data_IF_466102416032
#
_entry.id   IF_466102416032
#
_cell.length_a   1.000
_cell.length_b   1.000
_cell.length_c   1.000
_cell.angle_alpha   90.00
_cell.angle_beta   90.00
_cell.angle_gamma   90.00
#
_symmetry.space_group_name_H-M   'P 1'
#
loop_
_entity.id
_entity.type
_entity.pdbx_description
1 polymer ?
#
# COMPACT_ATOMS: atom_id res chain seq x y z
N UNK A 1 82.80 -31.55 18.38
CA UNK A 1 82.12 -32.54 17.46
C UNK A 1 80.93 -32.00 17.99
N UNK A 2 79.34 -32.29 16.83
CA UNK A 2 79.66 -31.26 15.64
C UNK A 2 78.99 -30.50 15.28
N UNK A 3 79.00 -29.07 14.77
CA UNK A 3 79.05 -28.76 12.94
C UNK A 3 77.53 -29.10 12.81
N UNK A 4 77.33 -28.48 11.64
CA UNK A 4 77.30 -27.53 11.17
C UNK A 4 76.59 -26.52 9.88
N UNK A 5 75.50 -25.51 9.68
CA UNK A 5 75.71 -24.77 8.37
C UNK A 5 74.45 -25.53 7.64
N UNK A 6 73.26 -24.68 6.86
CA UNK A 6 73.85 -24.47 5.71
C UNK A 6 72.06 -23.53 5.36
N UNK A 7 72.49 -22.55 4.43
CA UNK A 7 71.26 -21.59 4.12
C UNK A 7 70.82 -22.36 2.18
N UNK A 8 69.90 -22.16 1.91
CA UNK A 8 69.59 -21.56 0.42
C UNK A 8 68.32 -21.15 -0.18
N UNK A 9 68.06 -20.30 -0.26
CA UNK A 9 67.16 -20.00 -1.14
C UNK A 9 67.44 -20.82 -2.58
N UNK A 10 66.69 -20.79 -3.64
CA UNK A 10 66.36 -19.67 -4.81
C UNK A 10 65.24 -20.66 -5.68
N UNK A 11 64.80 -19.88 -6.50
CA UNK A 11 63.63 -19.71 -7.59
C UNK A 11 64.16 -20.58 -8.59
N UNK A 12 63.31 -21.15 -9.45
CA UNK A 12 62.83 -20.57 -10.68
C UNK A 12 61.76 -21.68 -11.20
N UNK A 13 60.43 -20.74 -11.59
CA UNK A 13 60.28 -21.21 -13.59
C UNK A 13 59.79 -22.63 -13.97
N UNK A 14 58.01 -22.93 -14.01
CA UNK A 14 57.62 -23.33 -15.09
C UNK A 14 57.05 -24.64 -15.89
N UNK A 15 55.65 -24.67 -15.88
CA UNK A 15 55.26 -25.57 -16.63
C UNK A 15 53.76 -25.65 -16.04
N UNK A 16 52.69 -25.38 -16.73
CA UNK A 16 51.76 -25.94 -17.51
C UNK A 16 50.25 -26.20 -16.85
N UNK A 17 49.00 -25.75 -16.82
CA UNK A 17 47.66 -25.69 -16.90
C UNK A 17 47.15 -26.74 -15.65
N UNK A 18 46.07 -25.62 -15.20
CA UNK A 18 45.16 -25.90 -14.05
C UNK A 18 44.05 -26.28 -15.09
N UNK A 19 43.79 -27.92 -14.31
CA UNK A 19 42.57 -28.37 -14.45
C UNK A 19 41.52 -27.89 -13.86
N UNK A 20 40.77 -27.81 -14.78
CA UNK A 20 38.96 -27.19 -14.69
C UNK A 20 38.10 -28.11 -13.13
N UNK A 21 38.10 -27.67 -12.45
CA UNK A 21 36.68 -28.46 -11.34
C UNK A 21 35.66 -29.49 -12.45
N UNK A 22 35.15 -30.33 -11.99
CA UNK A 22 33.98 -31.06 -12.90
C UNK A 22 32.78 -29.80 -12.80
N UNK A 23 32.26 -29.81 -14.21
CA UNK A 23 30.80 -29.22 -13.78
C UNK A 23 29.66 -30.12 -13.42
N UNK A 24 29.15 -28.80 -12.53
CA UNK A 24 27.87 -29.09 -12.09
C UNK A 24 27.43 -30.22 -12.68
N UNK A 25 26.95 -31.43 -12.22
CA UNK A 25 25.86 -32.23 -12.89
C UNK A 25 24.35 -31.34 -12.83
N UNK A 26 23.95 -31.37 -14.03
CA UNK A 26 22.54 -30.45 -14.18
C UNK A 26 21.44 -31.81 -13.52
N UNK A 27 21.28 -32.19 -12.24
CA UNK A 27 20.12 -32.65 -11.99
C UNK A 27 18.96 -32.38 -12.57
N UNK A 28 18.32 -32.70 -13.18
CA UNK A 28 16.85 -32.78 -14.01
C UNK A 28 16.05 -32.67 -13.12
N UNK A 29 15.60 -31.48 -12.21
CA UNK A 29 14.11 -31.15 -11.75
C UNK A 29 12.60 -32.01 -12.16
N UNK A 30 12.90 -32.91 -12.42
CA UNK A 30 11.26 -33.48 -12.60
C UNK A 30 10.70 -32.89 -11.26
N UNK A 31 9.29 -32.83 -11.72
CA UNK A 31 8.19 -31.94 -10.78
C UNK A 31 7.84 -32.78 -8.98
N UNK A 32 8.76 -32.60 -8.14
CA UNK A 32 8.58 -33.97 -6.99
C UNK A 32 7.39 -33.36 -6.75
N UNK A 33 6.15 -34.34 -7.04
CA UNK A 33 4.54 -34.63 -6.03
C UNK A 33 4.96 -34.16 -4.57
N UNK A 34 4.38 -33.41 -3.97
CA UNK A 34 4.33 -33.87 -2.25
C UNK A 34 3.90 -35.05 -2.00
N UNK A 35 5.28 -35.43 -1.18
CA UNK A 35 4.63 -37.15 -0.50
C UNK A 35 3.82 -37.14 0.61
N UNK A 36 2.79 -37.86 0.68
CA UNK A 36 1.77 -37.98 1.35
C UNK A 36 2.32 -38.20 3.38
N UNK A 37 1.52 -38.24 3.87
CA UNK A 37 2.06 -38.36 5.26
C UNK A 37 3.19 -39.35 5.62
N UNK A 38 2.67 -40.96 5.59
CA UNK A 38 3.54 -42.03 5.50
C UNK A 38 5.21 -42.11 4.73
N UNK A 39 5.30 -41.60 3.97
CA UNK A 39 6.18 -41.37 2.76
C UNK A 39 7.02 -40.23 3.63
N UNK A 40 6.58 -39.11 4.62
CA UNK A 40 6.97 -37.98 5.23
C UNK A 40 7.84 -38.77 6.49
N UNK A 41 6.84 -39.78 6.79
CA UNK A 41 7.50 -40.29 8.15
C UNK A 41 8.58 -41.29 8.17
N UNK A 42 8.74 -41.94 6.93
CA UNK A 42 9.68 -42.99 6.51
C UNK A 42 10.92 -41.91 6.58
N UNK A 43 10.74 -40.71 6.00
CA UNK A 43 12.10 -40.32 5.48
C UNK A 43 12.64 -39.60 6.63
N UNK A 44 11.80 -39.10 7.93
CA UNK A 44 11.96 -38.32 8.43
C UNK A 44 12.89 -39.42 9.76
N UNK A 45 12.31 -40.55 9.67
CA UNK A 45 12.75 -42.21 10.64
C UNK A 45 14.20 -42.54 10.13
N UNK A 46 14.79 -41.83 9.12
CA UNK A 46 15.74 -42.14 8.40
C UNK A 46 17.26 -41.40 8.96
N UNK A 47 16.97 -40.15 9.22
CA UNK A 47 17.83 -38.60 9.61
C UNK A 47 18.85 -39.28 10.63
N UNK A 48 19.65 -39.29 10.68
CA UNK A 48 20.71 -39.49 11.71
C UNK A 48 20.66 -38.15 12.47
N UNK A 49 20.62 -37.95 13.76
CA UNK A 49 20.16 -36.85 14.64
C UNK A 49 21.58 -36.20 15.18
N UNK A 50 21.53 -35.01 14.82
CA UNK A 50 22.80 -34.74 15.77
C UNK A 50 22.44 -33.52 17.18
N UNK A 51 22.59 -33.44 17.99
CA UNK A 51 22.98 -33.27 19.67
C UNK A 51 23.01 -31.98 19.57
N UNK A 52 22.09 -30.79 19.65
CA UNK A 52 22.78 -29.56 20.30
C UNK A 52 22.61 -29.62 22.00
N UNK A 53 23.50 -29.69 23.04
CA UNK A 53 23.45 -29.50 24.23
C UNK A 53 22.34 -29.78 24.92
N UNK A 54 22.46 -30.68 25.82
CA UNK A 54 21.80 -30.71 27.13
C UNK A 54 21.27 -29.40 28.09
N UNK A 55 19.68 -30.07 28.68
CA UNK A 55 19.15 -29.42 30.02
C UNK A 55 19.11 -30.75 30.77
N UNK A 56 19.35 -30.65 32.04
CA UNK A 56 19.11 -31.79 33.05
C UNK A 56 18.28 -31.57 33.63
N UNK A 57 16.92 -32.28 33.83
CA UNK A 57 15.65 -32.63 34.29
C UNK A 57 15.93 -32.40 36.01
N UNK A 58 17.08 -32.19 36.47
CA UNK A 58 17.05 -32.47 38.03
C UNK A 58 17.21 -30.48 37.96
N UNK A 59 17.49 -30.16 37.02
CA UNK A 59 17.06 -28.47 37.40
C UNK A 59 16.31 -27.66 37.74
N UNK A 60 15.56 -28.07 37.09
CA UNK A 60 13.44 -28.17 36.93
C UNK A 60 12.85 -28.62 38.19
N UNK A 61 13.27 -29.27 38.96
CA UNK A 61 12.76 -30.44 40.16
C UNK A 61 11.92 -29.34 41.31
N UNK A 62 12.52 -28.10 41.66
CA UNK A 62 11.93 -27.15 42.50
C UNK A 62 11.80 -26.02 42.30
N UNK A 63 11.51 -25.44 40.37
CA UNK A 63 10.60 -24.67 40.16
C UNK A 63 8.78 -24.90 40.51
N UNK A 64 8.26 -23.81 41.42
CA UNK A 64 7.13 -23.74 40.71
C UNK A 64 6.40 -23.67 39.39
N UNK A 65 5.78 -24.66 38.85
CA UNK A 65 5.00 -24.13 37.82
C UNK A 65 3.85 -23.32 38.01
N UNK A 66 3.90 -21.96 37.68
CA UNK A 66 3.09 -20.66 38.27
C UNK A 66 1.72 -20.90 38.20
N UNK A 67 0.71 -20.69 39.16
CA UNK A 67 -0.66 -21.75 39.00
C UNK A 67 -1.27 -20.72 37.80
N UNK A 68 -0.74 -19.65 37.19
CA UNK A 68 -0.96 -18.88 36.40
C UNK A 68 -1.38 -20.37 34.83
N UNK A 69 -0.34 -21.21 34.81
CA UNK A 69 -0.37 -22.17 33.89
C UNK A 69 -1.34 -23.17 33.62
N UNK A 70 -1.84 -23.53 35.05
CA UNK A 70 -3.54 -24.17 35.56
C UNK A 70 -4.28 -23.30 35.10
N UNK A 71 -4.95 -21.97 35.50
CA UNK A 71 -5.50 -21.35 35.41
C UNK A 71 -5.58 -21.16 34.24
N UNK A 72 -4.93 -21.28 32.89
CA UNK A 72 -5.08 -20.93 31.56
C UNK A 72 -5.15 -22.16 30.87
N UNK A 73 -6.11 -22.94 31.64
CA UNK A 73 -6.50 -24.22 30.67
C UNK A 73 -5.36 -25.10 29.59
N UNK A 74 -4.32 -25.24 29.66
CA UNK A 74 -2.76 -25.27 28.84
C UNK A 74 -3.48 -27.07 28.69
N UNK A 75 -3.96 -27.76 29.61
CA UNK A 75 -4.35 -28.93 29.24
C UNK A 75 -5.70 -29.30 28.29
N UNK A 76 -6.37 -28.73 28.49
CA UNK A 76 -7.28 -28.43 27.35
C UNK A 76 -7.14 -27.90 25.82
N UNK A 77 -6.33 -26.82 26.22
CA UNK A 77 -5.41 -26.39 24.69
C UNK A 77 -4.90 -27.66 24.08
N UNK A 78 -4.34 -28.40 24.97
CA UNK A 78 -3.26 -29.48 23.92
C UNK A 78 -4.16 -30.75 23.44
N UNK A 79 -4.99 -31.08 24.75
CA UNK A 79 -6.56 -32.16 24.44
C UNK A 79 -7.41 -31.43 23.07
N UNK A 80 -7.56 -30.41 22.87
CA UNK A 80 -8.80 -29.42 22.12
C UNK A 80 -8.09 -27.93 21.59
N UNK A 81 -7.37 -28.25 20.76
CA UNK A 81 -6.60 -27.06 20.42
C UNK A 81 -7.94 -26.17 19.43
N UNK A 82 -7.54 -25.18 19.55
CA UNK A 82 -8.66 -24.28 18.16
C UNK A 82 -8.84 -24.63 17.31
N UNK A 83 -9.81 -25.48 16.47
CA UNK A 83 -9.42 -25.65 15.11
C UNK A 83 -8.50 -24.77 14.28
N UNK A 84 -8.24 -23.46 14.87
CA UNK A 84 -7.20 -22.63 13.43
C UNK A 84 -6.04 -22.96 14.18
N UNK A 85 -5.56 -23.16 15.20
CA UNK A 85 -4.26 -23.77 15.22
C UNK A 85 -3.91 -24.70 15.45
N UNK A 86 -4.48 -26.13 15.14
CA UNK A 86 -4.76 -27.56 15.59
C UNK A 86 -3.05 -28.12 14.61
N UNK A 87 -3.25 -27.57 13.60
CA UNK A 87 -2.19 -28.08 12.83
C UNK A 87 -0.68 -27.20 13.03
N UNK A 88 -0.86 -26.47 13.60
CA UNK A 88 1.07 -25.58 14.35
C UNK A 88 1.27 -26.15 15.67
N UNK A 89 0.23 -25.95 16.14
CA UNK A 89 0.09 -26.92 17.64
C UNK A 89 0.55 -28.60 17.83
N UNK A 90 -0.06 -29.14 16.50
CA UNK A 90 0.30 -30.44 16.32
C UNK A 90 1.81 -30.58 15.53
N UNK A 91 2.02 -29.88 14.88
CA UNK A 91 3.22 -29.94 14.07
C UNK A 91 4.70 -29.33 15.32
N UNK A 92 4.05 -28.23 16.24
CA UNK A 92 4.52 -27.72 17.11
C UNK A 92 5.40 -29.05 18.21
N UNK A 93 4.51 -29.63 18.58
CA UNK A 93 4.64 -30.85 19.52
C UNK A 93 4.85 -32.15 19.49
N UNK A 94 4.66 -32.48 18.03
CA UNK A 94 5.68 -33.36 17.12
C UNK A 94 7.11 -33.05 16.69
N UNK A 95 7.52 -32.03 16.89
CA UNK A 95 9.00 -31.59 17.39
C UNK A 95 9.54 -31.58 18.56
N UNK A 96 8.92 -32.48 19.67
CA UNK A 96 9.61 -32.03 20.81
C UNK A 96 10.02 -33.75 21.09
N UNK A 97 11.02 -33.74 21.13
CA UNK A 97 12.18 -35.17 21.31
C UNK A 97 11.41 -36.16 22.35
N UNK A 98 11.41 -36.92 21.87
CA UNK A 98 11.46 -38.41 22.54
C UNK A 98 13.03 -38.93 23.60
N UNK A 99 12.83 -39.40 24.23
CA UNK A 99 13.86 -40.31 25.36
C UNK A 99 13.60 -41.78 24.83
N UNK A 100 15.01 -42.54 24.44
CA UNK A 100 14.82 -44.03 24.15
C UNK A 100 15.48 -44.47 25.39
N UNK A 101 14.63 -45.20 26.26
CA UNK A 101 14.54 -46.47 26.73
C UNK A 101 13.82 -47.73 26.39
N UNK A 102 14.84 -48.30 25.54
CA UNK A 102 14.42 -49.95 24.96
C UNK A 102 13.06 -50.96 24.97
N UNK A 103 12.82 -51.38 23.48
CA UNK A 103 11.75 -51.76 23.35
C UNK A 103 10.22 -51.32 22.95
N UNK A 104 10.79 -50.69 22.20
CA UNK A 104 8.87 -50.20 21.63
C UNK A 104 8.42 -48.60 21.55
N UNK A 105 8.79 -47.52 20.64
CA UNK A 105 8.11 -46.32 20.01
C UNK A 105 6.97 -45.90 21.47
N UNK A 106 6.75 -45.09 22.59
CA UNK A 106 5.53 -44.70 23.12
C UNK A 106 5.83 -43.17 23.37
N UNK A 107 4.55 -42.38 22.79
CA UNK A 107 4.43 -40.89 22.84
C UNK A 107 4.47 -40.59 24.19
N UNK A 108 5.16 -39.80 24.58
CA UNK A 108 4.27 -39.92 25.96
C UNK A 108 4.19 -38.14 26.66
N UNK A 109 3.26 -38.19 26.83
CA UNK A 109 2.69 -36.63 27.10
C UNK A 109 2.41 -36.18 28.66
N UNK A 110 2.82 -35.39 29.40
CA UNK A 110 2.67 -35.21 31.00
C UNK A 110 2.77 -36.39 31.57
N UNK A 111 3.82 -37.36 31.36
CA UNK A 111 4.08 -38.37 31.77
C UNK A 111 3.32 -39.77 31.72
N UNK A 112 2.52 -39.63 30.52
CA UNK A 112 1.36 -40.40 30.34
C UNK A 112 1.69 -41.21 28.87
N UNK A 113 1.63 -42.46 28.51
CA UNK A 113 1.79 -43.02 27.23
C UNK A 113 0.81 -42.70 26.78
N UNK A 114 0.58 -42.20 25.35
CA UNK A 114 -0.63 -41.98 24.01
C UNK A 114 0.08 -42.90 22.85
N UNK A 115 -0.76 -43.89 22.44
CA UNK A 115 -0.82 -44.38 21.23
C UNK A 115 -1.33 -43.81 20.51
N UNK A 116 -0.45 -43.14 19.08
CA UNK A 116 -1.70 -42.63 18.54
C UNK A 116 -0.99 -43.46 17.08
N UNK A 117 -2.59 -43.57 16.37
CA UNK A 117 -2.32 -44.06 14.98
C UNK A 117 -2.75 -43.55 13.65
N UNK A 118 -1.94 -43.70 12.25
CA UNK A 118 -2.34 -42.70 11.46
C UNK A 118 -3.25 -42.62 10.72
N UNK A 119 -4.28 -43.97 11.07
CA UNK A 119 -5.78 -43.86 10.91
C UNK A 119 -7.00 -42.84 11.38
N UNK A 120 -6.23 -42.40 12.21
CA UNK A 120 -6.84 -41.76 13.63
C UNK A 120 -7.14 -40.04 12.81
N UNK A 121 -6.05 -39.89 12.26
CA UNK A 121 -5.85 -38.33 11.49
C UNK A 121 -6.73 -38.23 10.22
N UNK A 122 -6.71 -39.32 9.61
CA UNK A 122 -7.36 -39.61 8.19
C UNK A 122 -8.84 -39.03 7.91
N UNK A 123 -9.62 -39.59 8.92
CA UNK A 123 -10.92 -39.24 9.15
C UNK A 123 -11.22 -38.38 9.51
N UNK A 124 -10.78 -37.11 10.10
CA UNK A 124 -11.08 -36.08 10.63
C UNK A 124 -11.04 -34.91 9.28
N UNK A 125 -10.78 -35.36 8.01
CA UNK A 125 -10.76 -34.21 7.20
C UNK A 125 -11.82 -34.11 6.71
N UNK A 126 -12.71 -34.88 6.67
CA UNK A 126 -14.11 -34.66 6.01
C UNK A 126 -14.96 -34.30 5.94
N UNK A 127 -14.98 -33.38 6.95
CA UNK A 127 -16.83 -33.13 7.71
C UNK A 127 -17.01 -32.01 8.05
N UNK A 128 -16.08 -30.98 7.43
CA UNK A 128 -16.24 -29.41 7.75
C UNK A 128 -15.90 -28.26 6.40
N UNK A 129 -15.81 -28.75 5.39
CA UNK A 129 -16.63 -27.61 4.14
C UNK A 129 -17.85 -26.55 4.81
N UNK A 130 -17.49 -25.49 4.78
CA UNK A 130 -18.23 -24.24 4.12
C UNK A 130 -18.22 -23.07 5.70
N UNK A 131 -17.37 -23.05 6.50
CA UNK A 131 -17.09 -21.62 7.04
C UNK A 131 -16.16 -21.24 7.92
N UNK A 132 -14.86 -22.40 8.01
CA UNK A 132 -14.01 -21.49 8.82
C UNK A 132 -12.62 -21.01 7.64
N UNK A 133 -13.31 -21.22 6.37
CA UNK A 133 -11.90 -20.46 5.16
C UNK A 133 -12.10 -18.99 5.34
N UNK A 134 -13.40 -18.42 5.72
CA UNK A 134 -12.97 -16.60 5.53
C UNK A 134 -11.95 -16.62 6.88
N UNK A 135 -11.52 -16.86 8.18
CA UNK A 135 -11.09 -16.08 9.07
C UNK A 135 -10.02 -16.48 9.09
N UNK A 136 -9.31 -17.33 8.08
CA UNK A 136 -7.85 -17.83 8.03
C UNK A 136 -7.26 -16.65 7.21
N UNK A 137 -8.00 -16.53 5.72
CA UNK A 137 -7.36 -15.26 5.31
C UNK A 137 -6.87 -14.16 5.38
N UNK A 138 -7.68 -13.76 6.63
CA UNK A 138 -7.13 -11.71 7.45
C UNK A 138 -6.63 -12.47 8.36
N UNK A 139 -5.76 -13.41 8.55
CA UNK A 139 -4.72 -13.23 9.81
C UNK A 139 -3.17 -13.60 9.03
N UNK A 140 -3.40 -14.22 8.02
CA UNK A 140 -1.58 -14.73 7.43
C UNK A 140 -1.66 -13.01 6.37
N UNK A 141 -2.75 -12.06 6.29
CA UNK A 141 -2.64 -10.63 5.73
C UNK A 141 -1.62 -9.41 6.26
N UNK A 142 -1.54 -9.71 8.00
CA UNK A 142 -0.54 -9.46 8.82
C UNK A 142 0.52 -9.18 9.42
N UNK A 143 1.30 -10.54 8.53
CA UNK A 143 2.37 -11.09 8.28
C UNK A 143 3.15 -10.46 7.54
N UNK A 144 2.47 -9.88 6.36
CA UNK A 144 3.29 -9.50 5.18
C UNK A 144 3.55 -7.62 5.18
N UNK A 145 3.97 -7.58 6.79
CA UNK A 145 4.37 -5.74 6.92
C UNK A 145 5.53 -5.52 6.25
N UNK A 146 5.91 -5.41 4.90
CA UNK A 146 6.89 -4.78 4.14
C UNK A 146 6.55 -4.34 2.40
N UNK A 147 5.16 -4.36 2.33
CA UNK A 147 4.70 -3.51 0.80
C UNK A 147 3.72 -3.41 1.21
N UNK A 148 3.49 -2.23 1.54
CA UNK A 148 2.44 -0.91 1.90
C UNK A 148 2.22 -0.64 0.22
N UNK A 149 1.09 -1.48 -0.45
CA UNK A 149 1.11 -1.34 -2.33
C UNK A 149 0.34 -0.36 -2.15
N UNK A 150 1.18 0.68 -3.18
CA UNK A 150 0.35 1.94 -3.76
C UNK A 150 -0.85 2.54 -3.88
N UNK A 151 -1.40 2.77 -4.01
CA UNK A 151 -3.29 3.11 -4.17
C UNK A 151 -2.79 3.96 -5.69
N UNK A 152 -3.85 4.28 -6.54
CA UNK A 152 -4.10 5.26 -7.50
C UNK A 152 -5.26 6.00 -7.76
N UNK A 153 -4.64 6.92 -7.69
CA UNK A 153 -5.55 8.34 -7.77
C UNK A 153 -5.61 8.85 -8.70
N UNK A 154 -7.14 9.56 -9.08
CA UNK A 154 -7.66 9.84 -10.89
C UNK A 154 -8.18 11.35 -10.50
N UNK A 155 -8.29 12.10 -11.86
CA UNK A 155 -8.73 13.17 -11.99
C UNK A 155 -10.15 13.12 -13.02
N UNK A 156 -11.45 13.47 -12.67
CA UNK A 156 -12.45 12.93 -13.26
C UNK A 156 -13.52 14.38 -13.46
N UNK A 157 -14.09 14.28 -14.36
CA UNK A 157 -15.12 15.49 -14.32
C UNK A 157 -14.76 16.46 -15.72
N UNK A 158 -13.95 16.35 -16.29
CA UNK A 158 -13.09 17.37 -17.58
C UNK A 158 -13.77 17.20 -18.97
N UNK A 159 -14.18 16.20 -19.11
CA UNK A 159 -14.53 15.46 -20.24
C UNK A 159 -16.15 14.93 -20.55
N UNK A 160 -17.23 15.20 -20.56
CA UNK A 160 -18.13 14.52 -20.68
C UNK A 160 -18.82 13.20 -21.56
N UNK A 161 -19.81 12.51 -20.65
CA UNK A 161 -19.79 10.88 -21.01
C UNK A 161 -19.96 10.71 -22.43
N UNK A 162 -20.50 11.62 -23.29
CA UNK A 162 -20.17 11.38 -24.77
C UNK A 162 -18.46 11.57 -25.03
N UNK A 163 -17.91 11.93 -24.36
CA UNK A 163 -16.42 12.16 -25.11
C UNK A 163 -15.71 11.22 -23.91
N UNK A 164 -16.06 10.02 -23.64
CA UNK A 164 -15.33 8.27 -23.37
C UNK A 164 -14.50 8.59 -21.79
N UNK A 165 -14.64 9.84 -20.97
CA UNK A 165 -14.46 9.51 -19.64
C UNK A 165 -15.47 8.99 -19.00
N UNK A 166 -17.13 8.36 -19.09
CA UNK A 166 -17.95 7.83 -18.28
C UNK A 166 -18.31 8.33 -17.13
N UNK A 167 -19.20 7.65 -16.54
CA UNK A 167 -19.82 8.55 -15.12
C UNK A 167 -19.01 8.03 -14.25
N UNK A 168 -19.03 8.73 -12.98
CA UNK A 168 -18.42 9.11 -11.72
C UNK A 168 -18.46 7.42 -11.00
N UNK A 169 -19.44 7.28 -11.09
CA UNK A 169 -20.03 5.33 -10.68
C UNK A 169 -19.36 4.11 -11.36
N UNK A 170 -19.27 4.69 -12.89
CA UNK A 170 -18.44 3.57 -13.57
C UNK A 170 -16.94 3.89 -13.56
N UNK A 171 -16.59 4.58 -13.30
CA UNK A 171 -14.71 5.41 -12.95
C UNK A 171 -14.71 4.72 -11.74
N UNK A 172 -15.20 4.71 -10.40
CA UNK A 172 -14.92 3.79 -9.25
C UNK A 172 -15.17 2.12 -9.13
N UNK A 173 -16.44 1.93 -10.08
CA UNK A 173 -16.51 0.53 -10.35
C UNK A 173 -15.37 0.01 -11.03
N UNK A 174 -14.61 0.31 -12.03
CA UNK A 174 -13.12 -0.16 -12.35
C UNK A 174 -12.35 -0.75 -11.20
N UNK A 175 -12.76 -0.36 -10.40
CA UNK A 175 -11.82 -0.81 -9.00
C UNK A 175 -10.03 -0.66 -9.31
N UNK A 176 -9.87 0.02 -9.67
CA UNK A 176 -8.32 0.81 -10.20
C UNK A 176 -7.94 1.78 -9.03
N UNK A 177 -9.42 2.36 -8.64
CA UNK A 177 -9.03 3.48 -8.19
C UNK A 177 -9.00 3.51 -6.64
N UNK A 178 -8.50 4.29 -5.39
CA UNK A 178 -8.81 4.62 -4.16
C UNK A 178 -9.36 5.87 -3.96
N UNK A 179 -8.85 6.56 -4.96
CA UNK A 179 -9.50 8.57 -5.01
C UNK A 179 -9.45 8.67 -5.98
N UNK A 180 -10.75 9.27 -5.83
CA UNK A 180 -11.09 10.16 -7.34
C UNK A 180 -11.69 11.86 -6.84
N UNK A 181 -10.70 12.80 -7.44
CA UNK A 181 -10.78 14.20 -7.71
C UNK A 181 -11.89 14.43 -8.49
N UNK A 182 -12.65 14.85 -8.08
CA UNK A 182 -13.93 15.57 -8.79
C UNK A 182 -13.49 17.07 -9.49
N UNK A 183 -13.37 17.26 -10.21
CA UNK A 183 -12.32 18.39 -11.33
C UNK A 183 -13.76 19.34 -11.55
N UNK A 184 -13.78 20.86 -11.84
CA UNK A 184 -13.27 21.66 -10.60
C UNK A 184 -14.68 22.53 -10.27
N UNK A 185 -13.88 23.13 -8.71
CA UNK A 185 -14.57 24.02 -8.71
C UNK A 185 -13.62 25.22 -8.66
N UNK A 186 -13.57 26.09 -9.99
CA UNK A 186 -13.28 26.74 -10.69
C UNK A 186 -12.97 28.22 -11.05
N UNK A 187 -14.07 29.12 -9.96
CA UNK A 187 -14.40 30.53 -9.62
C UNK A 187 -14.60 30.17 -8.04
N UNK A 188 -14.10 30.65 -7.72
CA UNK A 188 -14.38 30.93 -5.76
C UNK A 188 -13.39 32.54 -4.90
N UNK A 189 -13.73 32.47 -3.88
CA UNK A 189 -13.03 33.38 -3.16
C UNK A 189 -13.15 35.39 -3.83
N UNK A 190 -12.81 36.06 -3.14
CA UNK A 190 -12.64 37.96 -3.15
C UNK A 190 -14.31 37.57 -3.53
N UNK A 191 -15.43 37.48 -2.59
CA UNK A 191 -16.26 37.72 -2.57
C UNK A 191 -16.97 37.08 -3.92
N UNK A 192 -16.63 36.58 -5.03
CA UNK A 192 -17.40 36.02 -5.97
C UNK A 192 -18.34 34.22 -5.73
N UNK A 193 -19.78 34.46 -6.49
CA UNK A 193 -20.38 33.36 -6.14
C UNK A 193 -19.46 31.75 -6.84
N UNK A 194 -19.33 30.78 -6.36
CA UNK A 194 -18.53 29.85 -6.24
C UNK A 194 -19.37 28.85 -7.31
N UNK A 195 -18.33 28.73 -8.49
CA UNK A 195 -18.61 28.08 -9.60
C UNK A 195 -17.97 26.88 -10.34
N UNK A 196 -18.92 25.68 -9.87
CA UNK A 196 -18.33 24.04 -10.02
C UNK A 196 -18.44 24.26 -11.22
N UNK A 197 -17.83 23.52 -12.07
CA UNK A 197 -17.34 23.09 -13.50
C UNK A 197 -17.09 21.89 -14.34
N UNK A 198 -18.39 20.56 -14.40
CA UNK A 198 -17.76 19.38 -14.80
C UNK A 198 -18.11 19.26 -16.18
N UNK A 199 -17.77 19.90 -16.96
CA UNK A 199 -17.59 19.80 -18.76
C UNK A 199 -18.90 19.68 -19.12
N UNK A 200 -19.19 18.78 -19.52
CA UNK A 200 -20.61 18.27 -20.72
C UNK A 200 -21.12 17.03 -19.66
N UNK A 201 -20.77 16.70 -17.90
CA UNK A 201 -21.59 15.89 -17.52
C UNK A 201 -22.62 16.21 -16.87
N UNK A 202 -22.96 17.58 -16.60
CA UNK A 202 -23.88 18.26 -16.13
C UNK A 202 -23.63 19.66 -15.64
N UNK A 203 -24.83 20.59 -15.84
CA UNK A 203 -24.95 21.78 -15.93
C UNK A 203 -25.40 22.05 -14.41
N UNK A 204 -24.55 22.68 -13.43
CA UNK A 204 -24.49 22.82 -11.69
C UNK A 204 -25.85 24.02 -11.77
N UNK A 205 -26.11 25.03 -12.89
CA UNK A 205 -27.15 25.56 -12.69
C UNK A 205 -28.31 24.99 -12.20
N UNK A 206 -29.39 25.44 -11.31
CA UNK A 206 -30.33 25.10 -10.83
C UNK A 206 -30.52 23.48 -10.22
N UNK A 207 -29.34 23.37 -9.00
CA UNK A 207 -28.86 21.84 -9.25
C UNK A 207 -29.31 21.00 -10.40
N UNK A 208 -29.29 21.06 -11.36
CA UNK A 208 -29.19 20.22 -12.68
C UNK A 208 -27.70 18.67 -12.44
N UNK A 209 -26.56 18.87 -11.38
CA UNK A 209 -25.27 17.74 -11.10
C UNK A 209 -25.71 17.67 -9.76
N UNK A 210 -27.24 17.54 -9.20
CA UNK A 210 -27.90 16.84 -7.94
C UNK A 210 -28.00 15.57 -7.98
N UNK A 211 -28.10 14.78 -9.14
CA UNK A 211 -28.03 13.44 -9.44
C UNK A 211 -26.91 12.57 -8.88
N UNK A 212 -25.54 13.44 -9.18
CA UNK A 212 -24.19 12.57 -8.99
C UNK A 212 -24.33 12.00 -7.70
N UNK A 213 -25.03 12.94 -6.39
CA UNK A 213 -24.87 12.55 -5.38
C UNK A 213 -25.23 10.69 -5.02
N UNK A 214 -25.55 10.32 -5.97
CA UNK A 214 -25.90 8.91 -6.27
C UNK A 214 -24.51 7.85 -6.60
N UNK A 215 -23.85 8.37 -7.38
CA UNK A 215 -22.45 8.15 -8.04
C UNK A 215 -21.39 8.33 -6.41
N UNK A 216 -21.30 9.36 -6.34
CA UNK A 216 -20.52 9.64 -4.98
C UNK A 216 -20.94 8.38 -4.19
N UNK A 217 -21.71 8.47 -3.60
CA UNK A 217 -22.11 7.21 -3.09
C UNK A 217 -21.84 5.75 -2.74
N UNK A 218 -21.99 5.60 -4.32
CA UNK A 218 -21.64 4.38 -5.11
C UNK A 218 -19.91 4.02 -4.80
N UNK A 219 -19.36 5.42 -5.17
CA UNK A 219 -17.97 4.64 -4.80
C UNK A 219 -17.49 4.99 -3.73
N UNK A 220 -18.02 5.79 -2.50
CA UNK A 220 -18.00 5.16 -0.92
C UNK A 220 -18.58 4.10 -1.09
N UNK A 221 -19.73 3.47 -0.96
CA UNK A 221 -19.62 2.04 -0.75
C UNK A 221 -18.31 0.94 -1.35
N UNK A 222 -18.00 1.71 -2.31
CA UNK A 222 -17.05 1.07 -3.14
C UNK A 222 -15.66 1.20 -2.16
N UNK A 223 -15.39 1.81 -1.36
CA UNK A 223 -14.47 2.52 -0.41
C UNK A 223 -13.56 3.11 -1.50
N UNK A 224 -13.75 3.93 -2.29
CA UNK A 224 -13.09 5.12 -2.84
C UNK A 224 -13.38 6.45 -2.14
N UNK A 225 -12.34 6.80 -1.46
CA UNK A 225 -12.61 8.39 -1.55
C UNK A 225 -13.47 9.23 -2.44
N UNK A 226 -13.99 10.16 -2.14
CA UNK A 226 -14.17 10.88 -3.50
C UNK A 226 -14.28 12.59 -2.90
N UNK A 227 -12.94 13.30 -3.86
CA UNK A 227 -12.50 14.49 -3.43
C UNK A 227 -13.09 15.93 -4.17
N UNK A 228 -13.33 17.03 -3.71
CA UNK A 228 -13.75 18.08 -4.59
C UNK A 228 -12.40 18.86 -4.76
N UNK A 229 -11.85 18.93 -6.07
CA UNK A 229 -10.47 19.85 -6.52
C UNK A 229 -11.31 21.01 -6.62
N UNK A 230 -10.40 21.87 -6.10
CA UNK A 230 -10.45 23.07 -5.95
C UNK A 230 -9.25 23.73 -7.39
N UNK A 231 -9.86 25.00 -8.06
CA UNK A 231 -8.92 25.69 -9.01
C UNK A 231 -8.91 24.78 -10.14
N UNK A 232 -7.97 24.35 -11.01
CA UNK A 232 -7.90 24.11 -12.32
C UNK A 232 -8.12 25.27 -13.46
N UNK A 233 -8.23 25.19 -14.41
CA UNK A 233 -8.04 26.18 -15.68
C UNK A 233 -9.61 26.47 -15.97
N UNK A 234 -9.74 27.26 -16.64
CA UNK A 234 -11.37 28.00 -17.37
C UNK A 234 -12.24 28.68 -16.08
N UNK A 235 -11.51 29.56 -14.59
CA UNK A 235 -12.49 30.42 -14.12
C UNK A 235 -11.24 31.23 -13.24
N UNK A 236 -11.96 32.23 -12.21
CA UNK A 236 -11.57 32.80 -11.88
C UNK A 236 -11.03 32.47 -10.02
N UNK A 237 -9.82 31.62 -9.47
CA UNK A 237 -10.02 31.62 -8.00
C UNK A 237 -8.85 32.49 -6.94
N UNK A 238 -9.10 32.94 -6.27
CA UNK A 238 -8.44 33.50 -5.49
C UNK A 238 -8.63 34.17 -4.08
N UNK A 239 -8.07 33.82 -3.44
CA UNK A 239 -8.01 34.24 -1.86
C UNK A 239 -7.06 36.11 -1.22
N UNK A 240 -7.74 36.89 -0.97
CA UNK A 240 -7.15 38.04 -0.74
C UNK A 240 -7.60 38.22 0.52
N UNK A 241 -7.42 37.45 1.84
CA UNK A 241 -7.49 37.73 3.22
C UNK A 241 -7.59 36.16 3.77
N UNK A 242 -7.17 36.47 5.02
CA UNK A 242 -7.39 34.89 6.19
C UNK A 242 -9.13 34.86 6.34
N UNK A 243 -9.97 36.33 6.08
CA UNK A 243 -11.00 36.21 6.54
C UNK A 243 -12.09 35.33 5.08
N UNK A 244 -11.63 36.02 3.56
CA UNK A 244 -11.70 35.39 2.68
C UNK A 244 -11.53 33.83 2.48
N UNK A 245 -10.35 32.98 3.02
CA UNK A 245 -9.96 31.86 3.71
C UNK A 245 -11.05 31.13 4.03
N UNK A 246 -11.23 32.03 5.30
CA UNK A 246 -12.53 31.30 6.04
C UNK A 246 -13.90 31.08 5.42
N UNK A 247 -14.35 32.20 4.55
CA UNK A 247 -15.58 32.49 3.79
C UNK A 247 -15.59 31.21 3.12
N UNK A 248 -14.71 31.39 2.32
CA UNK A 248 -14.68 29.75 1.22
C UNK A 248 -15.00 28.65 1.78
N UNK A 249 -14.09 28.22 3.15
CA UNK A 249 -13.66 27.15 4.11
C UNK A 249 -15.46 26.75 4.27
N UNK A 250 -16.24 27.72 4.69
CA UNK A 250 -17.28 27.51 5.08
C UNK A 250 -18.41 27.28 3.97
N UNK A 251 -18.04 27.89 2.82
CA UNK A 251 -18.97 27.70 1.61
C UNK A 251 -18.64 26.29 1.63
N UNK A 252 -17.21 25.69 1.05
CA UNK A 252 -17.30 24.54 0.77
C UNK A 252 -17.51 23.21 1.89
N UNK A 253 -17.56 23.94 3.49
CA UNK A 253 -18.62 23.25 4.10
C UNK A 253 -20.01 22.51 3.92
N UNK A 254 -20.39 23.85 4.11
CA UNK A 254 -21.74 23.88 4.24
C UNK A 254 -22.40 23.18 2.40
N UNK A 255 -21.68 23.00 1.26
CA UNK A 255 -21.70 23.15 0.00
C UNK A 255 -21.45 21.24 -0.43
N UNK A 256 -20.25 20.97 0.27
CA UNK A 256 -19.79 19.33 -0.37
C UNK A 256 -19.42 18.76 0.90
N UNK A 257 -18.92 19.34 1.95
CA UNK A 257 -18.92 18.41 3.08
C UNK A 257 -19.84 18.17 4.09
N UNK A 258 -19.95 18.33 5.50
CA UNK A 258 -20.61 17.89 6.84
C UNK A 258 -21.75 18.86 6.88
N UNK A 259 -21.54 20.52 6.03
CA UNK A 259 -22.43 21.15 6.66
C UNK A 259 -23.86 21.25 6.19
N UNK A 260 -24.30 22.06 5.79
CA UNK A 260 -26.21 22.50 5.43
C UNK A 260 -26.57 23.57 4.42
N UNK A 261 -26.75 23.13 3.18
CA UNK A 261 -27.54 23.99 2.25
C UNK A 261 -28.54 23.74 1.61
N UNK A 262 -29.26 24.43 1.20
CA UNK A 262 -30.39 24.20 0.24
C UNK A 262 -30.31 24.19 -0.97
N UNK A 263 -29.05 24.22 -1.41
CA UNK A 263 -28.74 24.50 -2.95
C UNK A 263 -27.10 23.54 -3.02
N UNK A 264 -26.75 22.46 -2.41
CA UNK A 264 -25.44 21.66 -2.96
C UNK A 264 -25.40 21.05 -4.31
N UNK A 265 -24.99 21.95 -4.29
CA UNK A 265 -24.18 21.43 -6.19
C UNK A 265 -24.02 20.23 -7.00
N UNK A 266 -23.66 19.14 -6.11
CA UNK A 266 -23.94 17.50 -6.34
C UNK A 266 -24.47 16.96 -5.07
N UNK A 267 -25.73 17.81 -4.97
CA UNK A 267 -26.95 17.04 -4.15
C UNK A 267 -26.33 16.75 -2.61
N UNK A 268 -27.40 15.40 -1.85
CA UNK A 268 -27.04 15.29 -0.41
C UNK A 268 -25.46 14.83 0.21
N UNK A 269 -25.13 14.15 -1.18
CA UNK A 269 -23.73 13.21 -0.86
C UNK A 269 -22.66 14.50 0.22
N UNK A 270 -21.78 13.90 1.01
CA UNK A 270 -20.99 14.13 1.83
C UNK A 270 -19.88 13.71 1.13
N UNK A 271 -18.83 14.72 0.68
CA UNK A 271 -17.04 14.66 0.01
C UNK A 271 -16.74 14.08 1.03
N UNK A 272 -15.58 13.25 0.77
CA UNK A 272 -14.78 12.63 1.72
C UNK A 272 -13.50 14.02 1.98
N UNK A 273 -13.42 14.75 1.06
CA UNK A 273 -12.08 15.74 1.52
C UNK A 273 -12.27 16.95 0.29
N UNK A 274 -11.25 18.01 0.70
CA UNK A 274 -10.77 18.97 -0.34
C UNK A 274 -9.82 18.80 -1.41
N UNK A 275 -9.45 18.72 -2.44
CA UNK A 275 -7.98 18.53 -3.01
C UNK A 275 -7.37 20.12 -3.54
N UNK A 276 -6.56 20.36 -3.56
CA UNK A 276 -5.87 21.99 -3.57
C UNK A 276 -5.40 21.76 -4.89
N UNK A 277 -6.00 21.54 -6.16
CA UNK A 277 -5.00 21.91 -7.03
C UNK A 277 -5.09 23.58 -7.89
N UNK A 278 -4.35 24.10 -7.29
CA UNK A 278 -3.48 25.84 -7.42
C UNK A 278 -2.63 25.94 -8.05
N UNK A 279 -3.26 26.61 -9.17
CA UNK A 279 -2.06 26.86 -10.42
C UNK A 279 -1.96 28.11 -10.70
N UNK A 280 -2.34 29.01 -10.19
CA UNK A 280 -2.62 30.30 -10.66
C UNK A 280 -3.44 31.03 -9.39
N UNK A 281 -3.48 32.93 -9.97
CA UNK A 281 -3.52 33.44 -8.53
C UNK A 281 -2.59 34.20 -7.87
N UNK A 282 -4.05 34.45 -6.14
CA UNK A 282 -2.67 34.58 -4.69
C UNK A 282 -2.10 33.33 -4.72
N UNK A 283 -0.84 33.49 -4.12
CA UNK A 283 0.14 32.54 -3.16
C UNK A 283 0.01 32.69 -1.95
N UNK A 284 -0.97 33.63 -1.40
CA UNK A 284 -1.15 33.71 0.12
C UNK A 284 -2.65 33.12 0.26
N UNK A 285 -2.45 32.83 1.46
CA UNK A 285 -3.96 32.15 2.41
C UNK A 285 -4.30 31.13 1.89
N UNK A 286 -3.69 30.15 1.41
CA UNK A 286 -4.06 28.23 1.34
C UNK A 286 -3.63 28.31 2.59
N UNK A 287 -2.70 28.37 3.16
CA UNK A 287 -2.71 28.13 4.48
C UNK A 287 -3.91 28.01 5.46
N UNK A 288 -4.56 29.24 5.49
CA UNK A 288 -5.61 29.78 6.25
C UNK A 288 -6.70 28.79 6.18
N UNK A 289 -6.88 28.37 4.57
CA UNK A 289 -7.83 27.61 4.08
C UNK A 289 -7.32 26.54 4.64
N UNK A 290 -6.63 25.66 4.39
CA UNK A 290 -6.10 24.36 5.19
C UNK A 290 -6.55 24.53 6.39
N UNK A 291 -6.26 25.42 7.19
CA UNK A 291 -6.38 25.58 8.80
C UNK A 291 -8.07 25.31 9.22
N UNK A 292 -9.06 25.99 7.92
CA UNK A 292 -10.30 25.84 8.69
C UNK A 292 -10.46 24.95 8.22
N UNK A 293 -10.63 24.36 7.15
CA UNK A 293 -11.09 23.07 6.19
C UNK A 293 -10.95 21.57 7.64
N UNK A 294 -9.61 21.65 7.72
CA UNK A 294 -9.08 20.60 8.96
C UNK A 294 -9.92 20.95 10.40
N UNK A 295 -9.98 21.62 10.59
CA UNK A 295 -11.00 22.45 12.13
C UNK A 295 -12.12 22.10 11.79
N UNK A 296 -12.95 21.68 11.12
CA UNK A 296 -14.16 21.40 10.58
C UNK A 296 -14.05 19.76 10.85
N UNK A 297 -13.05 18.99 10.94
CA UNK A 297 -12.72 17.23 11.05
C UNK A 297 -13.07 17.20 12.68
N UNK A 298 -13.58 16.23 13.26
CA UNK A 298 -14.42 15.39 13.99
C UNK A 298 -13.77 13.98 14.36
N UNK A 299 -13.99 13.65 15.59
CA UNK A 299 -13.78 12.48 15.56
C UNK A 299 -14.38 11.20 15.43
N UNK A 300 -15.45 11.42 14.60
CA UNK A 300 -16.48 10.24 13.64
C UNK A 300 -16.43 10.64 12.52
N UNK A 301 -15.90 11.85 11.75
CA UNK A 301 -15.91 12.35 10.56
C UNK A 301 -14.32 13.36 10.12
N UNK A 302 -13.99 12.55 9.43
CA UNK A 302 -12.23 13.28 8.95
C UNK A 302 -13.01 14.28 7.81
N UNK A 303 -12.19 15.70 7.40
CA UNK A 303 -12.53 16.30 6.17
C UNK A 303 -10.45 15.93 5.76
N UNK A 304 -10.57 14.97 4.61
CA UNK A 304 -9.60 14.87 4.45
C UNK A 304 -8.71 15.98 2.87
N UNK A 305 -7.96 16.33 3.25
CA UNK A 305 -6.75 17.44 2.55
C UNK A 305 -5.82 16.86 2.01
N UNK A 306 -6.20 16.94 0.91
CA UNK A 306 -4.74 16.65 -0.17
C UNK A 306 -4.50 17.81 -1.41
N UNK A 307 -3.28 17.71 -1.87
CA UNK A 307 -2.51 18.79 -2.70
C UNK A 307 -1.86 18.01 -4.14
N UNK A 308 -2.20 19.25 -5.02
CA UNK A 308 -1.94 18.76 -6.62
C UNK A 308 -0.63 19.94 -6.89
N UNK A 309 0.83 20.07 -5.95
CA UNK A 309 1.88 20.76 -6.55
C UNK A 309 2.45 20.28 -8.07
N UNK A 310 2.70 21.52 -8.52
CA UNK A 310 3.87 20.92 -9.47
C UNK A 310 4.80 20.16 -8.80
N UNK A 311 6.04 19.17 -10.28
CA UNK A 311 7.05 18.87 -9.30
C UNK A 311 8.72 19.99 -8.93
N UNK A 312 8.66 21.31 -9.19
CA UNK A 312 9.33 21.86 -8.89
C UNK A 312 9.23 22.59 -7.21
N UNK A 313 9.99 22.37 -6.79
CA UNK A 313 10.27 22.39 -4.77
C UNK A 313 11.07 23.45 -4.90
N UNK A 314 10.17 24.36 -3.74
CA UNK A 314 9.28 24.60 -3.31
C UNK A 314 8.10 24.81 -4.52
N UNK A 315 7.14 24.25 -4.14
CA UNK A 315 5.65 25.17 -5.31
C UNK A 315 5.23 26.66 -4.96
N UNK A 316 5.03 27.45 -5.66
CA UNK A 316 4.97 28.54 -5.43
C UNK A 316 3.71 29.00 -4.88
N UNK A 317 2.57 28.18 -5.28
CA UNK A 317 1.05 28.43 -4.57
C UNK A 317 1.20 27.82 -3.41
N UNK A 318 1.42 26.50 -3.47
CA UNK A 318 0.70 25.41 -2.33
C UNK A 318 1.84 25.66 -1.26
N UNK A 319 3.30 25.89 -0.97
CA UNK A 319 4.34 25.85 -0.16
C UNK A 319 3.53 26.14 1.49
N UNK A 320 3.23 26.95 1.63
CA UNK A 320 3.19 27.87 2.68
C UNK A 320 1.75 26.76 3.80
N UNK A 321 0.39 26.17 2.39
CA UNK A 321 0.00 25.41 3.39
C UNK A 321 0.23 23.86 3.37
N UNK A 322 1.50 23.15 2.65
CA UNK A 322 2.24 21.82 2.72
C UNK A 322 3.05 22.40 4.06
N UNK A 323 3.51 23.19 4.36
CA UNK A 323 4.18 23.66 5.48
C UNK A 323 3.48 23.41 6.72
N UNK A 324 2.28 23.41 6.50
CA UNK A 324 1.16 23.54 7.95
C UNK A 324 0.74 21.65 8.03
N UNK A 325 1.40 20.82 7.60
CA UNK A 325 1.41 19.92 7.87
C UNK A 325 0.36 18.92 8.10
N UNK A 326 -0.73 19.78 7.82
CA UNK A 326 -2.06 19.14 7.59
C UNK A 326 -2.89 18.25 6.64
N UNK A 327 -2.31 18.14 5.21
CA UNK A 327 -2.12 17.31 4.06
C UNK A 327 -2.24 15.86 4.35
N UNK A 328 -2.81 15.34 4.06
CA UNK A 328 -3.10 13.47 4.29
C UNK A 328 -2.07 13.04 3.01
N UNK A 329 -3.04 13.57 1.40
CA UNK A 329 -2.42 13.08 0.63
C UNK A 329 -1.33 14.36 -0.58
N UNK A 330 -0.27 14.04 -0.89
CA UNK A 330 -0.21 15.26 -1.86
C UNK A 330 0.65 14.65 -3.42
N UNK A 331 0.12 14.24 -4.10
CA UNK A 331 0.26 14.14 -5.56
C UNK A 331 1.00 15.43 -6.43
N UNK A 332 2.17 15.38 -6.25
CA UNK A 332 3.27 15.94 -7.35
C UNK A 332 3.01 15.89 -8.37
N UNK A 333 2.93 16.52 -9.13
CA UNK A 333 2.39 16.55 -10.79
C UNK A 333 3.72 16.81 -11.41
N UNK A 334 4.42 15.23 -11.71
CA UNK A 334 5.64 14.94 -12.93
C UNK A 334 5.25 15.25 -13.91
N UNK A 335 5.02 16.25 -14.65
CA UNK A 335 4.25 16.74 -16.43
C UNK A 335 4.21 18.11 -16.16
N UNK A 336 4.53 17.94 -17.60
CA UNK A 336 4.80 20.12 -18.05
C UNK A 336 5.76 20.73 -17.53
N UNK A 337 6.56 20.10 -16.83
CA UNK A 337 8.17 21.12 -15.83
C UNK A 337 9.42 19.78 -16.42
N UNK A 338 9.75 20.00 -17.33
CA UNK A 338 11.36 19.35 -17.54
C UNK A 338 12.18 19.32 -16.91
N UNK A 339 12.54 20.21 -15.53
CA UNK A 339 13.32 20.08 -14.98
C UNK A 339 13.20 19.34 -13.71
N UNK A 340 12.04 18.59 -13.92
CA UNK A 340 11.76 17.69 -12.66
C UNK A 340 10.73 16.68 -13.39
N UNK A 341 10.32 16.65 -14.53
CA UNK A 341 9.50 15.91 -15.18
C UNK A 341 10.64 14.27 -15.87
N UNK A 342 9.69 13.22 -16.09
CA UNK A 342 10.39 12.02 -16.92
C UNK A 342 10.76 12.05 -18.06
N UNK A 343 12.08 12.05 -18.62
CA UNK A 343 12.61 11.98 -19.69
C UNK A 343 12.84 10.95 -20.54
N UNK A 344 12.56 10.72 -21.76
CA UNK A 344 12.65 9.32 -22.28
C UNK A 344 14.20 9.13 -22.12
N UNK A 345 14.55 7.87 -21.36
CA UNK A 345 16.18 7.34 -21.30
C UNK A 345 16.57 7.74 -19.92
N UNK A 346 15.92 8.47 -18.79
CA UNK A 346 16.20 9.49 -17.43
C UNK A 346 15.19 9.62 -16.62
N UNK A 347 15.23 8.72 -15.38
CA UNK A 347 14.87 9.14 -14.15
C UNK A 347 15.19 10.21 -13.38
N UNK A 348 15.72 10.42 -13.57
CA UNK A 348 17.02 11.59 -12.86
C UNK A 348 16.42 12.46 -11.92
N UNK A 349 15.70 13.46 -12.69
CA UNK A 349 15.35 14.91 -12.30
C UNK A 349 13.92 14.64 -11.79
N UNK A 350 13.10 13.40 -12.20
CA UNK A 350 11.84 12.86 -11.57
C UNK A 350 12.37 12.45 -9.85
N UNK A 351 13.56 11.42 -10.02
CA UNK A 351 14.37 10.64 -8.50
C UNK A 351 14.39 11.89 -8.13
N UNK A 352 15.27 12.88 -8.45
CA UNK A 352 16.08 14.08 -7.66
C UNK A 352 14.83 14.92 -7.05
N UNK A 353 14.10 14.99 -7.85
CA UNK A 353 13.03 16.05 -7.14
C UNK A 353 11.82 15.08 -6.37
N UNK A 354 11.57 13.58 -6.57
CA UNK A 354 10.78 12.96 -5.78
C UNK A 354 11.50 12.89 -4.30
N UNK A 355 12.97 12.69 -4.15
CA UNK A 355 13.66 12.49 -2.96
C UNK A 355 13.80 13.74 -2.26
N UNK A 356 13.72 15.03 -3.17
CA UNK A 356 13.18 16.17 -2.51
C UNK A 356 12.28 16.79 -1.63
N UNK A 357 10.42 16.17 -2.15
CA UNK A 357 9.54 16.25 -1.61
C UNK A 357 9.22 14.98 -0.40
N UNK A 358 9.93 14.08 -0.98
CA UNK A 358 9.61 12.86 0.48
C UNK A 358 10.33 13.46 1.61
N UNK A 359 11.45 14.24 1.27
CA UNK A 359 12.44 14.55 2.93
C UNK A 359 11.67 15.39 3.29
N UNK A 360 11.26 16.54 2.59
CA UNK A 360 10.79 18.03 3.00
C UNK A 360 9.55 18.32 3.34
N UNK A 361 8.54 17.18 2.62
CA UNK A 361 6.67 18.14 3.20
C UNK A 361 6.05 16.94 4.24
N UNK A 362 5.43 17.41 4.90
CA UNK A 362 5.25 16.32 5.99
C UNK A 362 3.60 16.40 5.39
N UNK A 363 3.60 15.10 5.12
CA UNK A 363 2.19 14.49 4.27
C UNK A 363 2.35 13.18 5.18
N UNK A 364 1.09 12.58 4.86
CA UNK A 364 0.40 11.29 5.32
C UNK A 364 1.68 10.21 4.39
N UNK A 365 0.68 10.43 3.18
CA UNK A 365 1.43 10.32 1.75
C UNK A 365 1.42 10.78 0.96
N UNK A 366 2.61 10.35 -0.41
CA UNK A 366 3.04 11.20 -1.35
C UNK A 366 2.67 10.51 -2.61
N UNK A 367 2.11 10.72 -3.52
CA UNK A 367 1.97 10.45 -4.93
C UNK A 367 2.58 10.33 -6.30
N UNK A 368 2.67 9.96 -6.73
CA UNK A 368 3.59 10.31 -8.22
C UNK A 368 2.54 10.64 -9.16
N UNK A 369 2.07 12.10 -9.53
CA UNK A 369 1.63 12.37 -10.41
C UNK A 369 1.48 12.35 -11.64
N UNK A 370 1.22 11.74 -12.63
CA UNK A 370 1.63 11.49 -14.18
C UNK A 370 0.52 11.77 -14.74
N UNK A 371 0.74 12.19 -16.27
CA UNK A 371 -0.59 11.97 -17.37
C UNK A 371 -0.74 10.74 -17.82
N UNK A 372 -2.12 9.88 -17.53
CA UNK A 372 -2.26 9.01 -18.35
C UNK A 372 -2.19 8.73 -19.49
N UNK A 373 -1.67 9.60 -20.20
CA UNK A 373 -1.27 9.49 -21.94
C UNK A 373 -0.19 10.39 -22.06
N UNK A 374 0.22 10.64 -23.97
CA UNK A 374 0.90 11.17 -24.13
C UNK A 374 0.24 12.47 -24.15
N UNK A 375 -1.00 12.87 -24.67
CA UNK A 375 -2.02 13.56 -25.54
C UNK A 375 -2.63 14.11 -23.82
N UNK A 376 -2.41 13.83 -22.90
CA UNK A 376 -2.85 14.41 -21.25
C UNK A 376 -2.04 15.63 -20.87
N UNK A 377 -0.41 15.41 -21.54
CA UNK A 377 0.43 16.19 -20.99
C UNK A 377 1.26 16.63 -22.52
N UNK A 378 0.68 17.71 -23.38
CA UNK A 378 1.73 17.44 -24.39
C UNK A 378 3.07 18.12 -24.49
N UNK A 379 3.45 18.93 -23.44
CA UNK A 379 4.66 19.70 -23.34
C UNK A 379 5.36 18.26 -22.62
N UNK A 380 5.33 17.17 -21.88
CA UNK A 380 5.89 16.32 -21.73
C UNK A 380 6.03 15.76 -20.24
N UNK A 381 6.76 14.32 -19.43
CA UNK A 381 5.95 13.46 -18.52
C UNK A 381 5.87 12.48 -18.24
N UNK A 382 4.67 11.77 -19.50
CA UNK A 382 4.03 11.09 -19.66
C UNK A 382 5.62 9.57 -19.62
N UNK A 383 4.73 8.61 -19.09
CA UNK A 383 6.42 7.72 -18.55
C UNK A 383 5.53 6.41 -19.29
N UNK A 384 6.18 5.56 -20.31
CA UNK A 384 5.37 4.76 -20.83
C UNK A 384 4.94 3.55 -19.33
N UNK A 385 4.30 2.70 -19.59
CA UNK A 385 3.66 1.57 -18.30
C UNK A 385 5.08 0.84 -18.09
N UNK A 386 5.81 0.48 -19.25
CA UNK A 386 7.30 -0.30 -18.85
C UNK A 386 7.99 0.31 -18.09
N UNK A 387 8.31 1.27 -18.49
CA UNK A 387 9.39 2.25 -18.11
C UNK A 387 9.31 2.64 -16.51
N UNK A 388 7.46 2.61 -16.05
CA UNK A 388 7.35 3.39 -15.19
C UNK A 388 7.68 1.78 -14.01
N UNK A 389 7.05 0.87 -14.63
CA UNK A 389 7.04 -0.21 -13.59
C UNK A 389 8.34 -1.08 -13.20
N UNK A 390 9.54 -0.85 -14.53
CA UNK A 390 10.98 -1.34 -14.31
C UNK A 390 11.78 -0.29 -13.70
N UNK A 391 11.78 0.76 -14.15
CA UNK A 391 12.65 1.78 -13.68
C UNK A 391 12.11 2.69 -12.72
N UNK A 392 11.04 3.78 -12.69
CA UNK A 392 10.64 3.92 -11.73
C UNK A 392 10.09 4.06 -10.50
N UNK A 393 9.18 3.16 -10.74
CA UNK A 393 8.85 2.70 -8.82
C UNK A 393 9.61 2.10 -7.99
N UNK A 394 10.32 1.34 -8.91
CA UNK A 394 11.74 0.64 -7.91
C UNK A 394 12.67 1.77 -7.67
N UNK A 395 12.87 2.81 -8.12
CA UNK A 395 13.37 3.35 -7.54
C UNK A 395 12.80 4.50 -6.43
N UNK A 396 11.24 4.65 -6.32
CA UNK A 396 10.98 5.62 -5.51
C UNK A 396 10.30 5.02 -4.44
N UNK A 397 9.54 3.83 -4.63
CA UNK A 397 8.82 3.35 -3.45
C UNK A 397 9.44 2.93 -2.25
N UNK A 398 10.93 2.40 -1.83
CA UNK A 398 11.01 2.67 -1.00
C UNK A 398 11.11 3.83 0.08
N UNK A 399 10.56 5.18 -0.26
CA UNK A 399 10.18 6.10 0.61
C UNK A 399 8.69 5.21 1.57
N UNK A 400 9.27 5.61 3.07
CA UNK A 400 7.79 5.41 3.79
C UNK A 400 6.48 6.34 3.13
N UNK A 401 7.23 7.48 3.14
CA UNK A 401 5.61 8.48 2.50
C UNK A 401 5.17 7.90 0.92
N UNK A 402 5.38 6.74 0.46
CA UNK A 402 5.33 6.35 -1.00
C UNK A 402 3.37 5.72 -0.66
N UNK A 403 2.81 6.81 -1.59
CA UNK A 403 1.44 6.54 -1.52
C UNK A 403 1.05 5.65 -2.76
N UNK A 404 1.69 6.02 -3.93
CA UNK A 404 0.81 5.35 -4.88
C UNK A 404 1.40 6.30 -6.31
N UNK A 405 0.29 5.97 -7.15
CA UNK A 405 0.49 7.20 -8.15
C UNK A 405 -1.03 7.86 -8.58
N UNK A 406 -0.71 9.23 -8.87
CA UNK A 406 -1.59 9.63 -9.45
C UNK A 406 -1.85 9.98 -11.04
N UNK A 407 -3.47 9.69 -11.77
CA UNK A 407 -3.44 10.26 -12.94
C UNK A 407 -4.07 11.50 -13.34
N UNK A 408 -3.48 12.22 -14.23
CA UNK A 408 -4.14 12.64 -15.07
C UNK A 408 -4.65 12.69 -16.30
N UNK A 409 -5.53 12.46 -16.68
CA UNK A 409 -6.72 12.22 -16.13
C UNK A 409 -7.75 10.72 -16.52
N UNK A 410 -8.91 10.87 -16.27
CA UNK A 410 -9.85 9.53 -16.19
C UNK A 410 -9.90 9.29 -17.64
N UNK A 411 -10.17 10.43 -18.63
CA UNK A 411 -10.75 10.69 -19.89
C UNK A 411 -9.12 9.84 -21.12
N UNK A 412 -8.31 10.33 -20.18
CA UNK A 412 -6.86 9.51 -20.94
C UNK A 412 -6.53 8.57 -20.87
N UNK A 413 -7.00 7.23 -19.19
CA UNK A 413 -6.94 6.72 -19.24
C UNK A 413 -7.51 5.58 -19.87
N UNK A 414 -6.53 5.14 -20.78
CA UNK A 414 -7.38 3.85 -21.39
C UNK A 414 -6.58 2.94 -21.39
N UNK A 415 -6.95 2.04 -20.03
CA UNK A 415 -5.61 1.07 -19.53
C UNK A 415 -4.51 1.52 -19.08
N UNK A 416 -3.96 2.47 -19.20
CA UNK A 416 -3.08 2.73 -18.47
C UNK A 416 -3.04 2.45 -16.93
N UNK A 417 -3.85 2.83 -15.95
CA UNK A 417 -4.13 2.23 -14.58
C UNK A 417 -3.67 0.90 -14.72
N UNK A 418 -4.76 0.35 -15.35
CA UNK A 418 -4.87 -1.30 -15.76
C UNK A 418 -3.54 -2.14 -15.99
N UNK A 419 -2.56 -1.39 -16.44
CA UNK A 419 -1.26 -1.84 -17.47
C UNK A 419 0.30 -1.62 -16.01
N UNK A 420 -0.30 -0.71 -14.77
CA UNK A 420 0.30 -0.45 -13.91
C UNK A 420 -0.03 -0.82 -12.37
N UNK A 421 -1.34 -1.35 -12.28
CA UNK A 421 -2.00 -1.85 -11.28
C UNK A 421 -1.33 -3.16 -10.16
N UNK A 422 -0.87 -3.34 -10.62
CA UNK A 422 -0.06 -4.68 -10.01
C UNK A 422 0.71 -4.17 -8.99
N UNK A 423 1.88 -2.96 -9.72
CA UNK A 423 3.06 -2.73 -9.65
C UNK A 423 2.90 -1.73 -8.32
N UNK A 424 2.12 -0.62 -8.59
CA UNK A 424 1.98 0.20 -8.10
C UNK A 424 1.69 -0.38 -6.41
#
# INVERSE_FOLDING_TARGET
MPRVKIVNFDDDASGSTNPREPARERVNRRAILNPDFEERLRVFETKECHTERGIDVSELEHTPVPGVVQARGWEDFVLNPPPYCERIVREFYAGIVVKDYYNGCAVIVRGKQVKIQAADINRMALKSSNSVALLFFSAILILVTGIDAGDIAIYWGQNGPNGDEGTLAETCATGNYQYVNVAFLITFGNGQTPVINLAAHCDPTNNGCASLSSDITSCQAGQVKVMLSIGGAGGNHTLNSTEDAKNVATYLWDNFLGGQSSSRPLGDAVLDGIDFYIQSGSTQYWDDLARSLSAYSTQSKKVYLSASPECRYPDAYLRDALKTGLFDYVWVQFYDNPPCEYTSGSITNLENSWKQWTAEVAATKIFLGLPASPDAAPSGGFIPASNLTSEVLPAINGSAKYGGVMLWNKYYDDGYSSSIKDSV
#
